data_IF_343456401253
#
_entry.id   IF_343456401253
#
_cell.length_a   1.000
_cell.length_b   1.000
_cell.length_c   1.000
_cell.angle_alpha   90.00
_cell.angle_beta   90.00
_cell.angle_gamma   90.00
#
_symmetry.space_group_name_H-M   'P 1'
#
loop_
_entity.id
_entity.type
_entity.pdbx_description
1 polymer ?
#
# COMPACT_ATOMS: atom_id res chain seq x y z
N UNK A 1 7.79 -5.90 0.97
CA UNK A 1 9.30 -6.07 0.39
C UNK A 1 9.46 -5.14 -0.61
N UNK A 2 8.27 -4.40 -1.77
CA UNK A 2 8.56 -3.62 -3.22
C UNK A 2 9.26 -2.51 -2.63
N UNK A 3 8.16 -1.55 -1.42
CA UNK A 3 8.52 -0.07 -0.75
C UNK A 3 9.55 -0.48 0.20
N UNK A 4 10.09 -1.07 0.62
CA UNK A 4 11.33 -1.36 1.77
C UNK A 4 12.92 -1.18 0.49
N UNK A 5 12.13 -1.95 -0.34
CA UNK A 5 14.08 -2.10 -1.14
C UNK A 5 14.49 -0.60 -2.19
N UNK A 6 12.95 -0.10 -2.58
CA UNK A 6 12.95 1.32 -3.68
C UNK A 6 13.85 2.66 -2.53
N UNK A 7 13.08 2.59 -1.36
CA UNK A 7 13.63 3.49 -0.51
C UNK A 7 14.83 2.98 0.67
N UNK A 8 15.95 3.57 0.47
CA UNK A 8 16.98 4.21 1.04
C UNK A 8 17.01 4.81 2.21
N UNK A 9 16.55 3.51 3.16
CA UNK A 9 16.34 4.09 4.66
C UNK A 9 17.62 3.58 5.24
N UNK A 10 18.01 4.87 6.10
CA UNK A 10 19.02 5.01 7.23
C UNK A 10 18.70 4.24 8.38
N UNK A 11 18.54 2.50 8.71
CA UNK A 11 18.10 1.52 9.67
C UNK A 11 19.13 2.08 10.55
N UNK A 12 20.29 2.35 10.44
CA UNK A 12 20.93 2.96 12.19
C UNK A 12 21.00 3.97 12.56
N UNK A 13 20.44 4.95 11.92
CA UNK A 13 20.05 6.21 12.99
C UNK A 13 18.47 6.20 13.42
N UNK A 14 17.52 5.17 12.71
CA UNK A 14 16.40 4.59 13.56
C UNK A 14 16.36 3.87 14.90
N UNK A 15 17.58 3.27 14.53
CA UNK A 15 17.38 2.14 15.61
C UNK A 15 17.71 2.82 16.70
N UNK A 16 18.82 3.60 17.14
CA UNK A 16 18.89 4.94 17.68
C UNK A 16 17.90 5.80 18.47
N UNK A 17 16.97 5.73 17.30
CA UNK A 17 15.75 6.85 18.31
C UNK A 17 14.83 5.41 18.63
N UNK A 18 14.36 4.46 18.49
CA UNK A 18 14.18 3.40 19.08
C UNK A 18 13.96 2.84 20.01
N UNK A 19 15.52 2.67 20.35
CA UNK A 19 16.10 2.52 21.77
C UNK A 19 15.69 2.84 22.61
N UNK A 20 15.96 4.13 22.72
CA UNK A 20 15.32 5.21 23.68
C UNK A 20 13.73 5.28 24.11
N UNK A 21 12.95 4.43 23.24
CA UNK A 21 11.61 4.27 23.74
C UNK A 21 11.10 2.56 24.06
N UNK A 22 12.55 1.75 23.73
CA UNK A 22 12.50 0.26 23.66
C UNK A 22 12.05 0.12 25.49
N UNK A 23 11.82 0.59 26.42
CA UNK A 23 11.80 0.46 27.68
C UNK A 23 10.35 0.47 28.23
N UNK A 24 10.00 1.47 27.92
CA UNK A 24 8.85 2.23 27.68
C UNK A 24 7.63 0.58 26.74
N UNK A 25 8.17 0.94 25.46
CA UNK A 25 7.37 -0.43 24.63
C UNK A 25 7.31 -1.84 25.96
N UNK A 26 8.64 -1.94 26.00
CA UNK A 26 8.67 -3.16 26.82
C UNK A 26 7.73 -3.62 27.91
N UNK A 27 7.55 -2.29 28.67
CA UNK A 27 6.44 -2.24 29.51
C UNK A 27 5.44 -2.45 29.21
N UNK A 28 5.06 -1.55 28.05
CA UNK A 28 3.58 -1.87 27.68
C UNK A 28 3.10 -3.21 27.30
N UNK A 29 4.33 -4.04 26.82
CA UNK A 29 4.14 -5.27 25.70
C UNK A 29 3.67 -6.47 27.08
N UNK A 30 4.71 -6.19 28.32
CA UNK A 30 4.49 -6.90 29.52
C UNK A 30 2.81 -7.19 29.69
N UNK A 31 2.47 -5.50 30.38
CA UNK A 31 0.57 -5.28 30.82
C UNK A 31 -0.03 -6.03 29.75
N UNK A 32 0.63 -5.66 28.21
CA UNK A 32 -0.91 -6.71 27.51
C UNK A 32 -0.55 -8.07 27.46
N UNK A 33 0.99 -8.60 27.48
CA UNK A 33 1.23 -9.86 27.55
C UNK A 33 0.41 -10.52 29.32
N UNK A 34 0.38 -9.39 30.15
CA UNK A 34 -0.19 -10.14 31.47
C UNK A 34 -1.74 -10.18 31.46
N UNK A 35 -2.47 -8.97 30.74
CA UNK A 35 -3.61 -9.27 30.32
C UNK A 35 -4.09 -10.35 29.75
N UNK A 36 -3.70 -10.94 28.31
CA UNK A 36 -3.65 -11.89 28.21
C UNK A 36 -3.83 -13.49 29.27
N UNK A 37 -2.82 -13.41 29.63
CA UNK A 37 -1.99 -14.54 30.64
C UNK A 37 -3.18 -14.40 31.85
N UNK A 38 -3.37 -13.77 32.35
CA UNK A 38 -5.20 -13.30 33.13
C UNK A 38 -6.39 -13.84 32.41
N UNK A 39 -6.41 -12.98 31.48
CA UNK A 39 -7.89 -13.12 30.61
C UNK A 39 -7.94 -14.54 29.90
N UNK A 40 -6.86 -15.37 29.14
CA UNK A 40 -7.10 -16.55 28.80
C UNK A 40 -6.49 -17.60 30.16
N UNK A 41 -6.02 -17.32 31.40
CA UNK A 41 -5.96 -18.64 32.26
C UNK A 41 -7.03 -19.02 33.28
N UNK A 42 -7.64 -18.12 33.05
CA UNK A 42 -8.87 -18.05 33.54
C UNK A 42 -10.40 -18.61 32.63
N UNK A 43 -9.83 -18.66 31.85
CA UNK A 43 -10.90 -18.77 30.42
C UNK A 43 -11.35 -20.45 30.17
N UNK A 44 -12.42 -20.49 30.41
CA UNK A 44 -13.16 -21.71 30.78
C UNK A 44 -14.08 -21.81 29.86
N UNK A 45 -14.65 -23.08 28.34
CA UNK A 45 -15.42 -22.50 27.38
C UNK A 45 -16.66 -23.29 28.02
N UNK A 46 -17.68 -21.84 27.74
CA UNK A 46 -19.41 -22.98 29.02
C UNK A 46 -20.04 -23.97 28.12
N UNK A 47 -20.14 -24.86 29.31
CA UNK A 47 -20.12 -26.45 28.58
C UNK A 47 -22.10 -25.67 27.59
N UNK A 48 -22.73 -25.16 27.39
CA UNK A 48 -23.40 -24.87 26.38
C UNK A 48 -23.41 -23.89 25.04
N UNK A 49 -22.02 -23.63 25.08
CA UNK A 49 -21.20 -23.28 23.45
C UNK A 49 -21.68 -23.72 22.72
N UNK A 50 -22.31 -25.35 22.58
CA UNK A 50 -22.10 -25.86 21.13
C UNK A 50 -23.37 -26.07 20.59
N UNK A 51 -24.22 -25.63 21.40
CA UNK A 51 -25.86 -25.57 21.63
C UNK A 51 -25.76 -23.93 20.86
N UNK A 52 -25.30 -22.90 21.58
CA UNK A 52 -25.53 -21.45 21.64
C UNK A 52 -25.08 -20.88 20.47
N UNK A 53 -24.13 -22.10 19.29
CA UNK A 53 -23.37 -21.42 18.17
C UNK A 53 -25.10 -21.18 17.02
N UNK A 54 -24.59 -20.22 17.07
CA UNK A 54 -26.17 -19.60 15.60
C UNK A 54 -25.94 -19.61 14.03
N UNK A 55 -24.55 -20.45 13.81
CA UNK A 55 -23.81 -20.45 12.56
C UNK A 55 -23.12 -22.01 12.82
N UNK A 56 -23.75 -23.23 13.06
CA UNK A 56 -22.55 -24.29 13.31
C UNK A 56 -21.88 -24.49 11.72
N UNK A 57 -20.54 -25.17 11.58
CA UNK A 57 -19.62 -25.41 10.86
C UNK A 57 -20.30 -26.50 9.60
N UNK A 58 -21.17 -26.74 9.06
CA UNK A 58 -21.51 -27.66 8.22
C UNK A 58 -20.34 -28.94 8.16
N UNK A 59 -20.46 -29.88 8.31
CA UNK A 59 -19.51 -31.18 7.76
C UNK A 59 -20.14 -31.81 6.12
N UNK A 60 -20.96 -31.01 5.71
CA UNK A 60 -21.90 -31.95 4.56
C UNK A 60 -21.12 -30.86 3.30
N UNK A 61 -20.64 -29.70 3.95
CA UNK A 61 -20.09 -28.73 2.62
C UNK A 61 -18.55 -27.77 2.68
N UNK A 62 -18.32 -27.43 1.55
CA UNK A 62 -17.08 -26.59 1.99
C UNK A 62 -17.15 -25.49 2.10
N UNK A 63 -15.92 -25.13 3.40
CA UNK A 63 -16.35 -23.94 4.45
C UNK A 63 -16.68 -22.31 3.33
N UNK A 64 -15.62 -22.39 2.20
CA UNK A 64 -15.97 -21.22 1.06
C UNK A 64 -17.61 -21.40 1.01
N UNK A 65 -18.11 -22.55 0.28
CA UNK A 65 -19.42 -22.16 -0.09
C UNK A 65 -20.67 -22.12 1.41
N UNK A 66 -20.26 -22.69 2.77
CA UNK A 66 -20.91 -22.29 3.83
C UNK A 66 -21.11 -20.28 3.94
N UNK A 67 -19.64 -20.02 3.84
CA UNK A 67 -19.48 -18.80 4.17
C UNK A 67 -19.95 -17.86 3.09
N UNK A 68 -20.20 -18.26 2.01
CA UNK A 68 -20.40 -17.86 0.69
C UNK A 68 -21.98 -17.27 1.46
N UNK A 69 -22.47 -18.33 1.59
CA UNK A 69 -24.48 -18.00 1.47
C UNK A 69 -24.45 -16.85 2.73
N UNK A 70 -23.37 -16.82 3.64
CA UNK A 70 -24.01 -16.14 4.75
C UNK A 70 -23.38 -14.92 4.17
N UNK A 71 -22.54 -14.78 4.11
CA UNK A 71 -22.21 -13.40 3.56
C UNK A 71 -22.56 -12.38 2.60
N UNK A 72 -23.47 -13.48 1.47
CA UNK A 72 -24.09 -13.28 0.37
C UNK A 72 -25.74 -12.86 0.83
N UNK A 73 -26.17 -13.68 1.72
CA UNK A 73 -27.67 -13.45 2.36
C UNK A 73 -27.81 -12.08 3.25
N UNK A 74 -26.89 -13.02 4.87
CA UNK A 74 -27.00 -11.98 5.73
C UNK A 74 -26.47 -11.22 5.91
N UNK A 75 -25.07 -10.62 5.24
CA UNK A 75 -23.96 -9.96 5.75
C UNK A 75 -23.86 -9.25 4.44
N UNK A 76 -24.51 -9.32 3.44
CA UNK A 76 -24.32 -8.60 1.91
C UNK A 76 -23.98 -7.24 2.44
N UNK A 77 -25.15 -6.29 3.09
CA UNK A 77 -24.14 -4.55 3.32
C UNK A 77 -23.28 -4.74 3.74
N UNK A 78 -22.77 -5.33 4.94
CA UNK A 78 -20.90 -5.38 5.00
C UNK A 78 -20.25 -5.79 4.20
N UNK A 79 -20.50 -6.52 3.31
CA UNK A 79 -19.65 -7.22 2.06
C UNK A 79 -19.80 -5.78 1.21
N UNK A 80 -20.57 -5.44 0.58
CA UNK A 80 -20.73 -4.21 0.04
C UNK A 80 -20.10 -2.97 0.39
N UNK A 81 -20.38 -2.75 1.71
CA UNK A 81 -19.52 -1.76 2.63
C UNK A 81 -17.83 -2.00 2.80
N UNK A 82 -17.50 -3.50 2.55
CA UNK A 82 -15.82 -3.68 2.47
C UNK A 82 -15.74 -3.42 0.70
N UNK A 83 -16.14 -3.40 -0.04
CA UNK A 83 -16.50 -3.69 -1.38
C UNK A 83 -15.69 -1.89 -1.61
N UNK A 84 -16.85 -0.95 -1.06
CA UNK A 84 -16.83 0.42 -0.94
C UNK A 84 -15.47 0.64 -0.82
N UNK A 85 -14.97 0.01 0.45
CA UNK A 85 -13.74 0.64 1.53
C UNK A 85 -12.45 0.51 -0.06
N UNK A 86 -12.50 -1.00 -0.51
CA UNK A 86 -11.55 -1.62 -1.50
C UNK A 86 -11.65 -0.26 -2.44
N UNK A 87 -12.79 -0.07 -2.69
CA UNK A 87 -12.90 1.25 -4.13
C UNK A 87 -11.89 2.27 -3.80
N UNK A 88 -12.48 3.08 -2.55
CA UNK A 88 -11.82 4.13 -1.89
C UNK A 88 -10.13 3.63 -1.82
N UNK A 89 -9.80 3.09 -1.12
CA UNK A 89 -8.06 2.65 -0.94
C UNK A 89 -7.56 2.47 -2.27
N UNK A 90 -8.29 2.16 -3.34
CA UNK A 90 -7.39 2.10 -4.88
C UNK A 90 -7.42 3.95 -4.89
N UNK A 91 -8.51 4.22 -5.18
CA UNK A 91 -8.88 5.54 -5.43
C UNK A 91 -7.18 6.75 -4.74
N UNK A 92 -7.47 6.46 -3.25
CA UNK A 92 -6.63 7.10 -2.40
C UNK A 92 -5.24 6.59 -2.89
N UNK A 93 -4.87 5.52 -2.80
CA UNK A 93 -3.39 5.06 -3.31
C UNK A 93 -3.22 5.54 -4.75
N UNK A 94 -3.41 6.12 -5.64
CA UNK A 94 -3.63 6.39 -7.43
C UNK A 94 -3.42 7.75 -7.15
N UNK A 95 -4.37 8.56 -6.33
CA UNK A 95 -4.07 9.89 -6.24
C UNK A 95 -3.15 10.53 -5.06
N UNK A 96 -2.52 9.74 -4.34
CA UNK A 96 -1.77 9.71 -3.73
C UNK A 96 0.10 10.08 -4.55
N UNK A 97 -0.45 9.17 -5.12
CA UNK A 97 1.07 8.66 -6.36
C UNK A 97 1.08 9.63 -7.48
N UNK A 98 -0.18 9.81 -7.84
CA UNK A 98 -0.42 10.50 -9.44
C UNK A 98 0.10 11.81 -9.44
N UNK A 99 1.39 12.01 -9.88
CA UNK A 99 2.40 13.07 -10.02
C UNK A 99 2.31 13.68 -11.39
N UNK A 100 1.46 14.81 -11.37
CA UNK A 100 1.62 15.54 -13.27
C UNK A 100 3.08 16.54 -12.88
N UNK A 101 3.87 15.76 -13.79
CA UNK A 101 5.05 16.46 -14.15
C UNK A 101 5.06 17.50 -15.39
N UNK A 102 4.86 18.81 -14.97
CA UNK A 102 4.71 20.09 -15.99
C UNK A 102 6.45 20.51 -16.27
N UNK A 103 7.12 19.90 -16.01
CA UNK A 103 8.49 20.76 -16.44
C UNK A 103 9.43 19.28 -17.06
N UNK A 104 8.53 18.39 -17.87
CA UNK A 104 8.76 17.39 -19.79
C UNK A 104 9.16 18.56 -20.24
N UNK A 105 10.07 18.65 -20.82
CA UNK A 105 10.05 19.15 -21.90
C UNK A 105 10.12 18.18 -23.22
N UNK A 106 8.73 18.04 -23.70
CA UNK A 106 7.80 17.37 -24.85
C UNK A 106 9.11 17.81 -26.18
N UNK A 107 9.02 17.09 -27.56
CA UNK A 107 9.34 17.36 -28.49
C UNK A 107 7.78 17.39 -28.94
N UNK A 108 8.20 18.35 -29.72
CA UNK A 108 6.79 18.87 -31.29
C UNK A 108 7.61 18.81 -32.43
N UNK A 109 7.37 17.66 -33.25
CA UNK A 109 7.39 16.76 -34.11
C UNK A 109 7.80 17.88 -35.31
N UNK A 110 6.02 18.27 -34.90
CA UNK A 110 6.14 19.54 -36.62
C UNK A 110 6.24 20.68 -36.39
N UNK A 111 6.72 21.20 -35.11
CA UNK A 111 7.29 22.69 -34.98
C UNK A 111 9.02 22.03 -35.34
N UNK A 112 9.47 21.05 -34.99
CA UNK A 112 10.80 20.78 -35.66
C UNK A 112 10.81 20.58 -37.22
N UNK A 113 10.04 19.64 -37.61
CA UNK A 113 10.04 18.90 -39.03
C UNK A 113 9.97 20.54 -39.91
N UNK A 114 8.98 21.42 -39.55
CA UNK A 114 8.74 22.98 -40.59
C UNK A 114 9.29 23.78 -39.76
N UNK A 115 10.91 23.83 -39.24
CA UNK A 115 11.59 24.50 -38.32
C UNK A 115 12.80 25.32 -39.76
N UNK A 116 12.61 26.46 -40.05
CA UNK A 116 13.54 26.91 -41.10
C UNK A 116 14.75 26.51 -41.13
N UNK A 117 15.29 26.19 -42.45
CA UNK A 117 17.04 25.56 -41.76
C UNK A 117 18.06 26.86 -42.01
N UNK A 118 17.31 28.23 -42.46
CA UNK A 118 18.23 28.93 -42.80
C UNK A 118 18.22 30.29 -41.62
N UNK A 119 17.30 29.47 -40.33
CA UNK A 119 17.10 30.47 -38.92
C UNK A 119 18.19 29.49 -38.04
N UNK A 120 18.28 28.08 -38.59
CA UNK A 120 18.79 27.23 -37.57
C UNK A 120 20.30 27.22 -37.71
N UNK A 121 20.56 27.24 -38.66
CA UNK A 121 22.33 27.14 -38.91
C UNK A 121 22.81 27.94 -39.97
N UNK A 122 23.78 28.87 -39.18
CA UNK A 122 24.86 29.45 -40.47
C UNK A 122 26.15 28.33 -40.48
N UNK A 123 26.24 28.27 -42.04
CA UNK A 123 27.16 27.99 -43.28
C UNK A 123 28.05 28.46 -43.04
N UNK A 124 29.35 28.63 -42.31
CA UNK A 124 30.56 29.66 -42.76
C UNK A 124 31.57 28.18 -43.35
N UNK A 125 32.04 28.79 -44.55
CA UNK A 125 33.16 28.08 -45.14
C UNK A 125 34.45 28.80 -44.91
N UNK A 126 35.09 27.77 -43.86
CA UNK A 126 36.34 28.12 -43.96
C UNK A 126 37.12 27.31 -44.37
N UNK A 127 38.46 27.91 -44.47
CA UNK A 127 39.53 27.72 -45.36
C UNK A 127 40.23 26.78 -44.80
N UNK A 128 40.90 25.61 -45.11
CA UNK A 128 41.41 24.67 -44.37
C UNK A 128 42.95 25.56 -44.01
N UNK A 129 43.03 24.88 -42.68
CA UNK A 129 43.91 25.59 -41.59
C UNK A 129 43.70 27.05 -41.00
N UNK A 130 42.50 27.42 -41.05
CA UNK A 130 41.59 28.27 -40.09
C UNK A 130 40.99 28.02 -38.99
N UNK A 131 41.34 27.38 -38.09
CA UNK A 131 40.13 27.45 -37.07
C UNK A 131 38.91 28.41 -36.68
N UNK A 132 38.22 28.08 -36.19
CA UNK A 132 36.93 28.77 -35.82
C UNK A 132 37.45 29.31 -34.71
#
# INVERSE_FOLDING_TARGET
LFVVMMLDVDFAELKAEMARYMPLALLIGLVILMQFVMAFGVWETAHQAPELLANPVPADRHNTEALGLIIYDQYFLLFQLAGLILLVAMIGAIVLTLRHRTDVKRQDVVAQMMRDPAAAMELKDVKPGQGL
#
